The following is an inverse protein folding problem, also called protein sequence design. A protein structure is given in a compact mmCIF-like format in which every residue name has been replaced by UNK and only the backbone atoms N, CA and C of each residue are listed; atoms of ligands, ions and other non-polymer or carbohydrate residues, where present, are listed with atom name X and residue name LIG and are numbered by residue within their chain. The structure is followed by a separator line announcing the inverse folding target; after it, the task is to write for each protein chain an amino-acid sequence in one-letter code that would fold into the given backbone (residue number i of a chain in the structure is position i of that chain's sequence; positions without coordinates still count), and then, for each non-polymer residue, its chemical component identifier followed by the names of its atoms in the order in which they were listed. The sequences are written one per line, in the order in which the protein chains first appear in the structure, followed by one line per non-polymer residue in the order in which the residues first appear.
data_IF_985508056739
#
_entry.id   IF_985508056739
#
_cell.length_a   1.000
_cell.length_b   1.000
_cell.length_c   1.000
_cell.angle_alpha   90.00
_cell.angle_beta   90.00
_cell.angle_gamma   90.00
#
_symmetry.space_group_name_H-M   'P 1'
#
loop_
_entity.id
_entity.type
_entity.pdbx_description
1 polymer ?
#
# COMPACT_ATOMS: atom_id res chain seq x y z
N UNK A 1 -35.84 -39.21 68.08
CA UNK A 1 -35.18 -38.01 68.04
C UNK A 1 -33.75 -38.34 67.44
N UNK A 2 -33.66 -38.24 66.10
CA UNK A 2 -32.58 -38.42 65.42
C UNK A 2 -31.98 -37.52 64.71
N UNK A 3 -30.90 -37.04 65.30
CA UNK A 3 -30.08 -35.69 64.47
C UNK A 3 -29.39 -36.06 63.89
N UNK A 4 -29.79 -35.35 62.64
CA UNK A 4 -28.99 -35.81 61.12
C UNK A 4 -28.38 -34.07 61.11
N UNK A 5 -27.21 -34.61 61.33
CA UNK A 5 -25.98 -33.38 60.66
C UNK A 5 -25.82 -33.48 59.55
N UNK A 6 -26.21 -32.24 58.87
CA UNK A 6 -25.67 -32.21 57.38
C UNK A 6 -24.29 -31.69 57.01
N UNK A 7 -23.45 -32.01 56.54
CA UNK A 7 -22.34 -31.73 56.25
C UNK A 7 -21.93 -30.60 55.62
N UNK A 8 -21.42 -29.57 55.99
CA UNK A 8 -20.83 -28.19 55.52
C UNK A 8 -20.46 -27.86 54.10
N UNK A 9 -20.53 -27.82 53.07
CA UNK A 9 -20.39 -27.44 51.91
C UNK A 9 -19.11 -26.55 51.70
N UNK A 10 -18.33 -26.85 51.91
CA UNK A 10 -17.15 -25.82 51.71
C UNK A 10 -16.71 -25.26 50.37
N UNK A 11 -17.61 -23.73 50.04
CA UNK A 11 -17.68 -23.33 49.01
C UNK A 11 -16.31 -23.13 48.44
N UNK A 12 -15.66 -23.47 47.27
CA UNK A 12 -14.27 -23.04 46.08
C UNK A 12 -13.97 -21.34 46.44
N UNK A 13 -12.63 -21.78 46.44
CA UNK A 13 -12.31 -20.48 46.81
C UNK A 13 -12.79 -19.51 45.47
N UNK A 14 -13.12 -18.49 45.33
CA UNK A 14 -13.61 -17.42 44.37
C UNK A 14 -12.18 -16.54 43.68
N UNK A 15 -11.70 -17.52 43.25
CA UNK A 15 -10.79 -16.97 41.97
C UNK A 15 -11.22 -16.38 41.48
N UNK A 16 -11.47 -14.80 41.52
CA UNK A 16 -11.83 -13.60 40.56
C UNK A 16 -10.90 -13.38 40.11
N UNK A 17 -11.60 -14.01 38.59
CA UNK A 17 -10.78 -13.61 36.82
C UNK A 17 -11.07 -11.48 37.26
N UNK A 18 -10.14 -11.04 37.31
CA UNK A 18 -9.82 -9.92 37.08
C UNK A 18 -10.28 -10.16 35.21
N UNK A 19 -11.44 -9.82 35.29
CA UNK A 19 -11.69 -9.66 33.72
C UNK A 19 -11.46 -8.12 33.36
N UNK A 20 -9.70 -8.18 33.08
CA UNK A 20 -9.68 -6.93 32.57
C UNK A 20 -10.30 -6.58 31.49
N UNK A 21 -11.39 -5.18 32.09
CA UNK A 21 -11.58 -4.51 31.21
C UNK A 21 -10.70 -3.58 30.31
N UNK A 22 -10.20 -4.01 29.06
CA UNK A 22 -9.94 -3.15 28.37
C UNK A 22 -10.43 -1.57 27.87
N UNK A 23 -9.88 -0.43 28.64
CA UNK A 23 -10.56 0.84 28.23
C UNK A 23 -11.45 0.94 27.01
N UNK A 24 -12.34 1.56 26.39
CA UNK A 24 -12.89 1.50 25.11
C UNK A 24 -11.81 2.18 23.96
N UNK A 25 -11.11 3.15 24.61
CA UNK A 25 -9.65 3.68 23.60
C UNK A 25 -8.82 2.75 23.56
N UNK A 26 -8.44 1.49 24.14
CA UNK A 26 -7.38 0.34 24.44
C UNK A 26 -8.11 -0.60 23.16
N UNK A 27 -9.37 -1.11 23.15
CA UNK A 27 -9.70 -1.79 22.63
C UNK A 27 -9.75 -1.34 20.86
N UNK A 28 -9.89 -0.01 20.55
CA UNK A 28 -9.86 0.96 19.44
C UNK A 28 -8.98 0.59 19.01
N UNK A 29 -7.91 0.66 19.65
CA UNK A 29 -5.98 1.00 19.26
C UNK A 29 -5.60 -0.67 18.93
N UNK A 30 -5.92 -1.40 19.60
CA UNK A 30 -5.88 -3.02 19.85
C UNK A 30 -6.44 -3.79 17.84
N UNK A 31 -7.44 -3.29 17.73
CA UNK A 31 -8.22 -3.35 16.47
C UNK A 31 -7.72 -3.10 15.05
N UNK A 32 -7.67 -1.41 15.74
CA UNK A 32 -6.58 -0.96 14.44
C UNK A 32 -5.33 -1.44 14.22
N UNK A 33 -4.53 -1.83 15.11
CA UNK A 33 -3.30 -2.77 14.84
C UNK A 33 -3.54 -4.00 14.25
N UNK A 34 -4.66 -4.61 15.13
CA UNK A 34 -4.64 -5.88 13.87
C UNK A 34 -5.37 -5.37 12.68
N UNK A 35 -6.27 -4.80 12.37
CA UNK A 35 -6.43 -4.47 10.48
C UNK A 35 -4.97 -3.95 10.07
N UNK A 36 -4.14 -3.68 10.45
CA UNK A 36 -2.84 -2.50 9.83
C UNK A 36 -2.11 -4.18 9.52
N UNK A 37 -2.25 -4.93 10.65
CA UNK A 37 -1.42 -6.40 10.27
C UNK A 37 -2.02 -7.41 9.50
N UNK A 38 -3.47 -7.16 9.33
CA UNK A 38 -4.10 -8.00 7.81
C UNK A 38 -3.72 -7.22 6.50
N UNK A 39 -4.18 -5.86 6.73
CA UNK A 39 -3.45 -5.06 5.23
C UNK A 39 -2.21 -5.69 5.26
N UNK A 40 -1.16 -5.79 6.02
CA UNK A 40 0.19 -5.92 5.82
C UNK A 40 0.92 -7.54 5.27
N UNK A 41 -0.31 -7.56 5.58
CA UNK A 41 -0.26 -9.71 5.15
C UNK A 41 -0.75 -10.07 3.78
N UNK A 42 -1.87 -9.36 3.44
CA UNK A 42 -2.98 -9.10 2.29
C UNK A 42 -2.48 -8.38 0.95
N UNK A 43 -2.07 -7.34 1.18
CA UNK A 43 -1.42 -6.62 0.23
C UNK A 43 -0.02 -7.78 -0.48
N UNK A 44 0.58 -7.92 -0.23
CA UNK A 44 1.90 -8.42 -0.53
C UNK A 44 1.01 -9.85 -1.47
N UNK A 45 0.23 -10.65 -0.24
CA UNK A 45 -0.07 -11.93 -1.56
C UNK A 45 -1.03 -10.97 -3.03
N UNK A 46 -1.59 -10.17 -2.61
CA UNK A 46 -2.72 -9.73 -3.92
C UNK A 46 -1.64 -8.91 -4.73
N UNK A 47 -0.25 -8.64 -4.18
CA UNK A 47 0.66 -7.68 -5.42
C UNK A 47 1.63 -9.10 -6.29
N UNK A 48 1.41 -10.15 -5.51
CA UNK A 48 2.55 -11.45 -5.73
C UNK A 48 1.72 -12.10 -7.22
N UNK A 49 0.31 -12.24 -6.82
CA UNK A 49 -0.78 -12.62 -8.43
C UNK A 49 -0.49 -11.79 -9.07
N UNK A 50 -1.00 -10.34 -9.10
CA UNK A 50 -0.90 -9.80 -10.04
C UNK A 50 0.93 -9.56 -10.60
N UNK A 51 1.75 -9.77 -10.22
CA UNK A 51 3.11 -9.46 -10.77
C UNK A 51 3.05 -11.09 -11.44
N UNK A 52 2.77 -11.68 -11.19
CA UNK A 52 2.59 -13.63 -11.67
C UNK A 52 1.78 -13.50 -12.99
N UNK A 53 0.81 -12.72 -13.13
CA UNK A 53 0.02 -12.50 -13.95
C UNK A 53 0.30 -11.72 -15.12
N UNK A 54 0.93 -10.68 -14.34
CA UNK A 54 1.64 -9.97 -15.97
C UNK A 54 3.18 -9.73 -16.26
N UNK A 55 3.68 -10.79 -15.69
CA UNK A 55 4.84 -11.96 -16.02
C UNK A 55 4.09 -12.85 -17.20
N UNK A 56 3.04 -13.62 -16.94
CA UNK A 56 2.45 -14.57 -18.11
C UNK A 56 2.03 -14.22 -19.00
N UNK A 57 1.20 -12.71 -18.99
CA UNK A 57 1.30 -11.92 -20.21
C UNK A 57 2.37 -11.53 -21.32
N UNK A 58 3.35 -11.45 -20.71
CA UNK A 58 5.00 -11.18 -21.32
C UNK A 58 4.40 -9.21 -21.49
N UNK A 59 3.74 -8.88 -21.06
CA UNK A 59 3.11 -7.20 -21.39
C UNK A 59 4.31 -6.25 -20.61
N UNK A 60 4.43 -6.16 -19.22
CA UNK A 60 5.12 -5.40 -18.65
C UNK A 60 6.43 -6.36 -18.00
N UNK A 61 7.49 -5.53 -18.04
CA UNK A 61 8.91 -6.71 -18.22
C UNK A 61 8.87 -6.13 -16.47
N UNK A 62 8.54 -5.28 -15.85
CA UNK A 62 8.72 -5.37 -14.56
C UNK A 62 7.38 -4.47 -13.70
N UNK A 63 7.18 -5.01 -12.84
CA UNK A 63 5.80 -4.70 -11.71
C UNK A 63 5.99 -3.09 -11.46
N UNK A 64 7.31 -3.25 -11.37
CA UNK A 64 7.99 -1.32 -11.10
C UNK A 64 6.67 -0.29 -12.07
N UNK A 65 6.74 -0.83 -13.28
CA UNK A 65 6.58 0.48 -14.40
C UNK A 65 5.15 0.75 -14.40
N UNK A 66 4.12 -0.54 -13.90
CA UNK A 66 2.59 -0.46 -13.91
C UNK A 66 2.68 0.59 -12.70
N UNK A 67 3.21 0.62 -11.94
CA UNK A 67 2.97 1.99 -10.43
C UNK A 67 3.16 2.97 -11.21
N UNK A 68 4.47 3.08 -11.72
CA UNK A 68 4.82 4.44 -12.45
C UNK A 68 4.22 4.89 -13.23
N UNK A 69 3.03 4.00 -14.34
CA UNK A 69 2.46 4.48 -15.40
C UNK A 69 1.10 4.80 -15.08
N UNK A 70 0.98 4.02 -14.03
CA UNK A 70 -0.74 4.62 -13.01
C UNK A 70 -0.46 6.24 -12.71
N UNK A 71 0.82 6.41 -11.89
CA UNK A 71 0.83 7.51 -11.65
C UNK A 71 1.25 8.57 -12.47
N UNK A 72 2.06 8.33 -13.26
CA UNK A 72 1.94 9.66 -14.75
C UNK A 72 0.62 9.29 -15.56
N UNK A 73 -0.14 8.81 -15.54
CA UNK A 73 -1.37 9.11 -16.13
C UNK A 73 -2.52 10.02 -14.88
N UNK A 74 -2.62 10.21 -13.95
CA UNK A 74 -2.47 11.42 -13.41
C UNK A 74 -2.67 12.66 -13.64
N UNK A 75 -0.91 12.72 -14.13
CA UNK A 75 -0.62 13.71 -14.56
C UNK A 75 0.89 13.69 -14.67
N UNK A 76 1.60 15.04 -15.31
CA UNK A 76 3.18 14.71 -15.73
C UNK A 76 3.82 14.94 -14.38
N UNK A 77 4.89 14.54 -14.26
CA UNK A 77 6.14 14.47 -12.85
C UNK A 77 7.17 14.52 -13.11
N UNK A 78 8.29 15.12 -12.30
CA UNK A 78 9.43 15.04 -12.42
C UNK A 78 9.91 14.06 -12.02
N UNK A 79 11.21 13.88 -12.31
CA UNK A 79 12.32 12.20 -12.15
C UNK A 79 12.23 12.53 -10.20
N UNK A 80 12.87 13.66 -9.92
CA UNK A 80 12.65 13.98 -8.25
C UNK A 80 11.90 13.62 -7.66
N UNK A 81 10.45 13.90 -8.11
CA UNK A 81 9.31 13.42 -7.39
C UNK A 81 8.69 11.92 -7.60
N UNK A 82 8.94 11.38 -8.70
CA UNK A 82 8.68 9.66 -8.92
C UNK A 82 10.08 9.20 -8.06
N UNK A 83 11.05 9.60 -7.94
CA UNK A 83 12.26 8.84 -7.50
C UNK A 83 11.47 9.00 -5.57
N UNK A 84 10.79 10.03 -5.16
CA UNK A 84 10.44 9.81 -3.86
C UNK A 84 9.54 9.29 -3.54
N UNK A 85 8.33 9.17 -4.77
CA UNK A 85 7.35 8.45 -4.27
C UNK A 85 7.32 6.83 -4.43
N UNK A 86 8.37 6.62 -5.38
CA UNK A 86 8.46 5.58 -4.94
C UNK A 86 9.74 4.53 -4.20
N UNK A 87 10.07 5.63 -3.32
CA UNK A 87 11.53 5.34 -2.57
C UNK A 87 12.46 5.17 -2.78
N UNK A 88 13.15 5.10 -4.19
CA UNK A 88 14.05 4.77 -4.65
C UNK A 88 15.23 5.86 -5.08
N UNK A 89 16.64 5.53 -5.44
CA UNK A 89 17.16 6.43 -6.00
C UNK A 89 17.42 7.47 -7.06
N UNK A 90 17.41 8.11 -7.74
CA UNK A 90 17.50 8.88 -8.75
C UNK A 90 18.16 8.39 -9.76
N UNK A 91 18.76 7.91 -9.64
CA UNK A 91 19.83 6.93 -10.76
C UNK A 91 18.83 5.65 -11.11
N UNK A 92 18.45 5.13 -9.95
CA UNK A 92 17.64 3.75 -10.85
C UNK A 92 16.30 4.13 -11.24
N UNK A 93 15.28 5.26 -10.93
CA UNK A 93 14.63 5.76 -11.44
C UNK A 93 14.70 6.18 -12.58
N UNK A 94 16.24 7.23 -12.86
CA UNK A 94 16.49 7.80 -14.24
C UNK A 94 16.75 6.19 -15.59
N UNK A 95 17.48 4.80 -15.21
CA UNK A 95 16.93 3.65 -15.66
C UNK A 95 15.72 3.18 -15.84
N UNK A 96 14.85 3.41 -14.77
CA UNK A 96 13.59 2.96 -14.82
C UNK A 96 13.07 3.80 -16.17
N UNK A 97 12.79 4.82 -16.23
CA UNK A 97 12.12 6.12 -17.05
C UNK A 97 12.91 5.94 -18.44
N UNK A 98 14.18 5.49 -18.57
CA UNK A 98 14.92 5.47 -19.92
C UNK A 98 14.40 4.13 -20.76
N UNK A 99 14.46 3.17 -19.90
CA UNK A 99 13.42 1.78 -20.29
C UNK A 99 12.14 1.68 -20.70
N UNK A 100 11.32 2.50 -19.95
CA UNK A 100 9.92 3.32 -20.42
C UNK A 100 9.92 4.02 -21.85
N UNK A 101 10.77 4.57 -21.97
CA UNK A 101 11.08 6.09 -23.09
C UNK A 101 11.52 4.80 -24.53
N UNK A 102 12.48 3.82 -24.21
CA UNK A 102 12.93 3.11 -25.49
C UNK A 102 11.67 2.44 -25.70
N UNK A 103 10.84 2.22 -24.77
CA UNK A 103 9.34 1.54 -25.42
C UNK A 103 8.68 2.04 -25.71
N UNK A 104 8.67 3.82 -26.03
CA UNK A 104 7.76 4.62 -26.38
C UNK A 104 6.19 4.66 -25.60
N UNK A 105 6.84 4.28 -23.75
CA UNK A 105 5.45 4.46 -23.41
C UNK A 105 5.60 5.58 -21.96
N UNK A 106 6.52 6.51 -22.21
CA UNK A 106 6.88 7.69 -21.75
C UNK A 106 8.02 8.64 -22.56
N UNK A 107 8.05 10.20 -22.55
CA UNK A 107 8.63 11.08 -23.11
C UNK A 107 9.28 11.63 -21.63
N UNK A 108 10.34 12.07 -22.10
CA UNK A 108 10.52 13.50 -21.38
C UNK A 108 10.40 14.59 -22.22
N UNK A 109 9.50 15.41 -21.51
CA UNK A 109 9.99 16.81 -22.23
C UNK A 109 10.78 17.97 -21.79
N UNK A 110 10.88 18.28 -22.83
CA UNK A 110 12.66 19.95 -22.85
C UNK A 110 11.64 20.99 -21.92
N UNK A 111 12.37 21.54 -21.10
CA UNK A 111 11.99 22.78 -20.55
C UNK A 111 11.23 23.92 -21.02
N UNK A 112 10.04 24.28 -21.11
CA UNK A 112 9.81 25.13 -21.95
C UNK A 112 10.23 26.72 -21.80
N UNK A 113 9.93 27.23 -22.24
CA UNK A 113 10.75 29.05 -21.78
C UNK A 113 10.23 29.48 -21.20
N UNK A 114 8.84 29.42 -20.30
CA UNK A 114 8.65 29.84 -18.91
C UNK A 114 8.38 29.25 -18.20
N UNK A 115 9.32 27.64 -18.42
CA UNK A 115 9.81 27.04 -16.67
C UNK A 115 11.57 26.52 -17.17
N UNK A 116 12.33 26.85 -17.54
CA UNK A 116 14.08 26.25 -18.05
C UNK A 116 14.32 25.58 -16.77
N UNK A 117 13.24 24.91 -16.05
CA UNK A 117 14.54 24.41 -15.33
C UNK A 117 14.10 22.51 -14.93
N UNK A 118 12.81 22.57 -15.40
CA UNK A 118 12.49 20.52 -14.94
C UNK A 118 11.76 20.43 -15.90
N UNK A 119 12.45 19.61 -16.45
CA UNK A 119 12.39 18.23 -17.70
C UNK A 119 10.82 17.29 -16.56
N UNK A 120 9.36 17.12 -17.56
CA UNK A 120 8.95 16.53 -16.87
C UNK A 120 8.51 15.46 -17.28
N UNK A 121 8.27 14.53 -16.71
CA UNK A 121 7.92 12.94 -17.34
C UNK A 121 6.46 13.15 -17.75
N UNK A 122 6.55 12.45 -18.91
CA UNK A 122 4.91 12.44 -19.59
C UNK A 122 4.47 11.18 -20.23
N UNK A 123 3.27 10.25 -19.76
CA UNK A 123 2.64 9.54 -20.52
C UNK A 123 2.46 9.25 -21.86
N UNK A 124 2.92 8.80 -22.96
CA UNK A 124 2.23 8.10 -23.93
C UNK A 124 1.29 7.57 -24.53
N UNK A 125 0.18 8.12 -24.91
CA UNK A 125 -0.32 6.98 -25.39
C UNK A 125 -0.38 5.51 -26.02
N UNK A 126 0.67 4.88 -26.30
CA UNK A 126 1.14 3.44 -26.09
C UNK A 126 1.55 3.27 -24.39
N UNK A 127 1.99 4.28 -23.73
CA UNK A 127 2.19 3.91 -22.45
C UNK A 127 0.80 3.73 -21.78
N UNK A 128 -0.36 4.71 -21.95
CA UNK A 128 -1.77 4.15 -21.36
C UNK A 128 -2.47 2.98 -21.82
N UNK A 129 -2.30 2.38 -23.02
CA UNK A 129 -2.62 1.14 -23.24
C UNK A 129 -1.95 -0.13 -23.33
N UNK A 130 -0.73 0.35 -22.67
CA UNK A 130 -0.35 -0.77 -22.15
C UNK A 130 -0.46 -1.16 -20.56
N UNK A 131 -0.82 0.45 -19.42
CA UNK A 131 -1.40 0.24 -18.83
C UNK A 131 -3.12 -0.72 -18.58
N UNK A 132 -4.10 -0.17 -19.40
CA UNK A 132 -5.26 -0.24 -19.64
C UNK A 132 -4.83 -1.64 -19.93
N UNK A 133 -4.32 -2.55 -20.67
CA UNK A 133 -4.46 -3.89 -20.91
C UNK A 133 -4.05 -4.70 -20.06
N UNK A 134 -2.68 -4.05 -19.44
CA UNK A 134 -2.02 -4.77 -17.90
C UNK A 134 -3.31 -5.04 -16.91
N UNK A 135 -4.15 -3.79 -16.85
CA UNK A 135 -4.79 -3.69 -15.54
C UNK A 135 -6.21 -4.78 -16.06
N UNK A 136 -6.83 -4.38 -17.49
CA UNK A 136 -8.08 -5.30 -17.15
C UNK A 136 -7.56 -6.94 -17.26
N UNK A 137 -6.28 -7.65 -17.92
CA UNK A 137 -5.73 -8.49 -17.34
C UNK A 137 -5.80 -8.87 -15.97
N UNK A 138 -5.30 -7.87 -14.77
CA UNK A 138 -5.01 -8.61 -13.71
C UNK A 138 -6.64 -8.37 -12.97
N UNK A 139 -7.87 -7.73 -13.59
CA UNK A 139 -8.91 -7.22 -13.26
C UNK A 139 -9.66 -8.64 -13.32
N UNK A 140 -9.58 -9.20 -14.71
CA UNK A 140 -10.47 -10.14 -14.92
C UNK A 140 -9.61 -11.14 -14.02
N UNK A 141 -8.47 -11.62 -14.05
CA UNK A 141 -7.89 -12.60 -13.14
C UNK A 141 -8.08 -12.41 -11.54
N UNK A 142 -8.46 -11.14 -10.78
CA UNK A 142 -8.98 -11.07 -9.39
C UNK A 142 -10.39 -11.71 -9.29
N UNK A 143 -11.17 -11.14 -10.38
CA UNK A 143 -12.73 -11.52 -10.43
C UNK A 143 -13.07 -12.61 -10.55
N UNK A 144 -12.01 -13.59 -11.50
CA UNK A 144 -12.25 -15.08 -11.17
C UNK A 144 -12.00 -15.52 -9.80
N UNK A 145 -10.78 -15.33 -8.96
CA UNK A 145 -10.43 -15.24 -7.89
C UNK A 145 -11.74 -15.13 -6.80
N UNK A 146 -12.58 -14.13 -7.02
CA UNK A 146 -13.60 -13.36 -6.05
C UNK A 146 -14.66 -14.31 -6.48
N UNK A 147 -14.95 -14.70 -7.69
CA UNK A 147 -16.31 -14.90 -8.27
C UNK A 147 -16.57 -15.93 -6.81
N UNK A 148 -16.04 -16.50 -6.23
CA UNK A 148 -16.80 -18.05 -4.91
C UNK A 148 -17.05 -17.26 -4.00
N UNK A 149 -16.42 -16.46 -3.77
CA UNK A 149 -17.25 -15.31 -2.90
C UNK A 149 -18.62 -14.87 -2.81
N UNK A 150 -19.76 -15.47 -1.61
CA UNK A 150 -21.19 -14.58 -1.46
C UNK A 150 -20.74 -13.51 -1.86
N UNK A 151 -22.59 -12.94 -2.11
CA UNK A 151 -22.82 -11.60 -2.98
C UNK A 151 -22.84 -10.18 -1.22
N UNK A 152 -22.87 -11.45 0.02
CA UNK A 152 -23.01 -10.21 0.99
C UNK A 152 -21.99 -10.13 1.34
N UNK A 153 -20.95 -11.33 1.24
CA UNK A 153 -19.57 -10.82 1.74
C UNK A 153 -18.69 -10.27 0.73
N UNK A 154 -18.99 -10.45 -0.33
CA UNK A 154 -18.33 -9.44 -1.91
C UNK A 154 -18.91 -7.85 -1.47
N UNK A 155 -20.12 -7.45 -1.31
CA UNK A 155 -20.44 -6.23 -0.94
C UNK A 155 -19.53 -5.72 0.64
N UNK A 156 -19.03 -6.33 1.70
CA UNK A 156 -18.58 -6.18 3.02
C UNK A 156 -16.89 -5.89 2.08
N UNK A 157 -16.29 -6.78 1.17
CA UNK A 157 -15.13 -6.35 0.90
C UNK A 157 -15.31 -5.03 -0.06
N UNK A 158 -16.22 -4.78 -0.50
CA UNK A 158 -16.43 -3.60 -1.71
C UNK A 158 -16.16 -2.40 -0.80
N UNK A 159 -17.12 -2.62 0.02
CA UNK A 159 -17.20 -1.64 0.99
C UNK A 159 -16.07 -1.00 1.99
N UNK A 160 -14.96 -1.94 2.29
CA UNK A 160 -13.89 -2.45 3.37
C UNK A 160 -13.05 -1.91 2.20
N UNK A 161 -13.28 -1.98 0.92
CA UNK A 161 -11.79 -1.62 0.17
C UNK A 161 -12.33 0.48 -0.27
N UNK A 162 -13.31 0.31 0.08
CA UNK A 162 -13.73 2.37 -0.03
C UNK A 162 -13.58 3.10 0.86
N UNK A 163 -13.04 2.25 1.85
CA UNK A 163 -12.74 2.81 3.64
C UNK A 163 -11.53 3.05 3.28
N UNK A 164 -10.40 2.05 2.39
CA UNK A 164 -9.25 1.99 2.54
C UNK A 164 -9.14 3.18 1.66
N UNK A 165 -9.14 2.93 0.83
CA UNK A 165 -9.06 4.40 -0.61
C UNK A 165 -9.32 5.74 -0.02
N UNK A 166 -10.16 6.03 0.76
CA UNK A 166 -10.52 7.24 1.21
C UNK A 166 -9.01 7.53 2.67
N UNK A 167 -8.97 6.48 3.23
CA UNK A 167 -8.14 6.85 4.46
C UNK A 167 -6.23 6.66 3.35
N UNK A 168 -5.95 6.48 2.30
CA UNK A 168 -4.78 5.95 1.83
C UNK A 168 -4.88 7.55 0.79
N UNK A 169 -5.87 7.79 0.39
CA UNK A 169 -6.03 9.31 -0.48
C UNK A 169 -5.96 10.52 0.21
N UNK A 170 -5.93 10.73 1.21
CA UNK A 170 -5.96 11.50 2.40
C UNK A 170 -4.37 11.81 2.65
N UNK A 171 -3.48 11.20 2.21
CA UNK A 171 -2.33 11.55 1.92
C UNK A 171 -1.35 11.63 1.00
N UNK A 172 -1.75 12.55 -0.18
CA UNK A 172 -0.52 13.06 -1.47
C UNK A 172 0.58 13.07 -0.87
N UNK A 173 1.64 11.80 -0.89
CA UNK A 173 3.11 12.42 -0.39
C UNK A 173 3.34 11.89 0.53
N UNK A 174 3.11 11.74 2.02
CA UNK A 174 3.65 11.41 2.72
C UNK A 174 4.61 10.03 2.98
N UNK A 175 5.76 10.28 2.41
CA UNK A 175 6.88 9.11 2.69
C UNK A 175 7.04 9.12 4.11
N UNK A 176 7.21 8.31 4.90
CA UNK A 176 8.24 8.29 6.34
C UNK A 176 9.02 9.10 6.05
N UNK A 177 9.30 10.62 6.84
CA UNK A 177 10.61 10.83 6.98
C UNK A 177 11.56 10.36 7.40
N UNK A 178 12.84 10.20 6.64
CA UNK A 178 14.07 9.38 7.33
C UNK A 178 14.33 10.94 8.58
N UNK A 179 14.24 10.54 9.69
CA UNK A 179 14.79 10.87 11.01
C UNK A 179 15.93 12.21 10.53
N UNK A 180 16.11 13.28 9.96
CA UNK A 180 16.89 14.13 9.84
C UNK A 180 18.31 13.66 10.92
N UNK A 181 19.23 12.98 11.10
CA UNK A 181 20.35 13.09 11.60
C UNK A 181 21.15 14.00 11.91
N UNK A 182 20.32 14.69 13.00
CA UNK A 182 21.64 16.11 13.17
C UNK A 182 22.50 15.70 13.62
N UNK A 183 23.66 15.05 13.25
CA UNK A 183 25.09 15.39 13.22
C UNK A 183 25.48 16.27 13.02
N UNK A 184 26.20 17.11 15.09
CA UNK A 184 26.76 18.34 14.86
C UNK A 184 28.01 18.66 13.72
N UNK A 185 27.64 19.31 13.26
CA UNK A 185 29.32 20.03 13.13
C UNK A 185 30.14 20.42 14.07
N UNK A 186 31.01 19.83 14.55
CA UNK A 186 31.99 20.47 15.48
C UNK A 186 32.59 21.41 14.91
N UNK A 187 33.21 22.27 15.05
CA UNK A 187 34.05 23.34 14.70
C UNK A 187 35.42 22.87 14.90
N UNK A 188 36.24 22.83 13.80
CA UNK A 188 37.44 22.91 13.66
C UNK A 188 38.25 24.24 14.17
N UNK A 189 38.80 24.02 15.41
CA UNK A 189 40.06 25.04 16.08
C UNK A 189 40.83 24.95 15.64
N UNK A 190 41.88 26.15 14.87
CA UNK A 190 43.35 25.25 14.69
C UNK A 190 43.78 25.04 15.41
#
# INVERSE_FOLDING_TARGET
MVNTKFPTVKEPPREHARIILRSPKQMTREQARETARDILHIIPAVMRTVAAQLRSAGELPAPAHFGLLSILCERPRMLTELASLQGVSLPTMSNSISAMEERGWVRRTAPTEADRRVAMIEVMPAGRAALERVSRSAETHLAEMLAPIDVTSRRRLHNGLGILRKVFAAEPGASPGRPRNRRGRRPYVV
#
